data_IF_948792087458
#
_entry.id   IF_948792087458
#
_cell.length_a   1.000
_cell.length_b   1.000
_cell.length_c   1.000
_cell.angle_alpha   90.00
_cell.angle_beta   90.00
_cell.angle_gamma   90.00
#
_symmetry.space_group_name_H-M   'P 1'
#
loop_
_entity.id
_entity.type
_entity.pdbx_description
1 polymer ?
#
# COMPACT_ATOMS: atom_id res chain seq x y z
N UNK A 1 2.83 -15.13 -1.46
CA UNK A 1 2.23 -16.58 -1.90
C UNK A 1 2.90 -17.92 -0.18
N UNK A 2 2.05 -18.27 0.34
CA UNK A 2 2.28 -19.50 1.32
C UNK A 2 2.64 -20.60 0.16
N UNK A 3 3.88 -21.66 0.57
CA UNK A 3 4.24 -23.17 0.10
C UNK A 3 4.70 -23.66 0.99
N UNK A 4 3.94 -24.32 1.40
CA UNK A 4 4.23 -25.38 2.63
C UNK A 4 6.06 -26.15 2.09
N UNK A 5 6.87 -26.20 2.45
CA UNK A 5 7.74 -27.30 2.49
C UNK A 5 7.01 -28.62 3.07
N UNK A 6 8.67 -29.27 2.90
CA UNK A 6 7.88 -31.51 3.38
C UNK A 6 8.25 -30.97 5.04
N UNK A 7 8.67 -30.07 5.67
CA UNK A 7 8.14 -29.96 7.33
C UNK A 7 7.50 -28.81 7.95
N UNK A 8 6.66 -28.40 7.23
CA UNK A 8 5.34 -27.58 7.50
C UNK A 8 5.70 -26.36 7.52
N UNK A 9 7.12 -25.83 7.53
CA UNK A 9 8.03 -24.66 7.78
C UNK A 9 7.02 -23.19 6.76
N UNK A 10 6.77 -22.13 7.58
CA UNK A 10 5.98 -20.88 6.75
C UNK A 10 7.67 -20.11 5.91
N UNK A 11 7.33 -20.89 4.42
CA UNK A 11 8.41 -19.81 3.60
C UNK A 11 7.52 -18.80 3.07
N UNK A 12 8.73 -17.23 3.51
CA UNK A 12 8.19 -15.93 2.93
C UNK A 12 8.42 -16.13 1.75
N UNK A 13 8.12 -15.75 0.08
CA UNK A 13 9.24 -15.43 -0.80
C UNK A 13 8.45 -14.16 -1.40
N UNK A 14 9.76 -13.08 -1.38
CA UNK A 14 9.84 -11.95 -1.63
C UNK A 14 9.31 -11.92 -3.20
N UNK A 15 8.27 -11.67 -3.98
CA UNK A 15 7.56 -12.00 -5.44
C UNK A 15 7.89 -10.66 -6.17
N UNK A 16 8.11 -9.49 -5.36
CA UNK A 16 8.49 -8.09 -6.27
C UNK A 16 8.80 -7.15 -5.27
N UNK A 17 9.47 -5.93 -5.19
CA UNK A 17 9.95 -4.93 -5.13
C UNK A 17 9.68 -3.50 -5.48
N UNK A 18 9.37 -2.75 -5.35
CA UNK A 18 8.81 -0.94 -5.96
C UNK A 18 9.72 -0.77 -5.13
N UNK A 19 11.10 0.42 -5.75
CA UNK A 19 12.04 1.23 -5.26
C UNK A 19 10.81 2.58 -4.82
N UNK A 20 10.59 2.91 -3.80
CA UNK A 20 10.10 4.00 -3.77
C UNK A 20 11.41 5.72 -4.61
N UNK A 21 10.78 6.75 -4.86
CA UNK A 21 11.42 7.76 -5.16
C UNK A 21 11.55 8.33 -4.03
N UNK A 22 12.32 9.41 -4.11
CA UNK A 22 12.61 10.98 -2.72
C UNK A 22 11.21 11.39 -2.84
N UNK A 23 10.98 11.55 -1.86
CA UNK A 23 9.91 12.26 -1.10
C UNK A 23 10.20 13.01 -0.19
N UNK A 24 9.96 14.25 -0.13
CA UNK A 24 10.31 15.48 0.25
C UNK A 24 9.81 15.16 2.13
N UNK A 25 10.24 16.18 3.26
CA UNK A 25 9.86 15.57 4.44
C UNK A 25 8.44 16.11 4.66
N UNK A 26 7.97 15.22 5.62
CA UNK A 26 6.29 15.58 6.10
C UNK A 26 5.00 14.97 4.90
N UNK A 27 6.27 13.72 4.45
CA UNK A 27 5.53 12.62 2.94
C UNK A 27 5.53 11.48 3.79
N UNK A 28 4.77 10.95 4.07
CA UNK A 28 5.25 9.29 4.42
C UNK A 28 4.21 7.93 3.26
N UNK A 29 4.58 6.47 3.59
CA UNK A 29 4.08 5.74 3.08
C UNK A 29 2.76 5.05 3.75
N UNK A 30 1.72 5.57 2.97
CA UNK A 30 0.52 4.86 3.66
C UNK A 30 0.44 3.44 2.57
N UNK A 31 0.00 2.28 3.79
CA UNK A 31 -0.38 0.82 3.17
C UNK A 31 -0.91 0.39 3.80
N UNK A 32 -2.15 -0.22 3.16
CA UNK A 32 -3.37 -1.27 3.58
C UNK A 32 -4.72 -0.52 4.59
N UNK A 33 -4.15 1.08 3.82
CA UNK A 33 -5.47 2.04 4.99
C UNK A 33 -5.85 2.54 3.50
N UNK A 34 -5.62 2.41 2.20
CA UNK A 34 -6.60 2.64 1.10
C UNK A 34 -7.50 2.26 0.50
N UNK A 35 -8.24 3.08 -0.41
CA UNK A 35 -9.83 2.44 -0.62
C UNK A 35 -9.90 2.72 -2.34
N UNK A 36 -10.02 2.47 -2.94
CA UNK A 36 -10.05 3.15 -4.84
C UNK A 36 -11.62 2.75 -5.13
N UNK A 37 -12.04 4.03 -5.84
CA UNK A 37 -13.35 3.77 -5.76
C UNK A 37 -14.39 3.42 -4.73
N UNK A 38 -14.01 3.74 -3.64
CA UNK A 38 -14.86 3.62 -2.19
C UNK A 38 -14.87 2.27 -1.70
N UNK A 39 -13.94 0.84 -2.23
CA UNK A 39 -13.86 -0.20 -2.35
C UNK A 39 -12.22 0.01 -1.43
N UNK A 40 -12.33 -0.86 0.03
CA UNK A 40 -11.12 -1.06 0.33
C UNK A 40 -10.00 -2.01 -0.03
N UNK A 41 -8.52 -1.51 -0.44
CA UNK A 41 -7.52 -2.03 -0.94
C UNK A 41 -6.37 -2.36 -0.67
N UNK A 42 -5.94 -3.13 0.08
CA UNK A 42 -4.90 -3.78 0.90
C UNK A 42 -3.82 -3.93 -0.29
N UNK A 43 -4.01 -3.97 -1.53
CA UNK A 43 -2.86 -4.07 -2.42
C UNK A 43 -2.26 -2.53 -3.11
N UNK A 44 -2.88 -1.56 -2.75
CA UNK A 44 -2.49 -0.39 -2.61
C UNK A 44 -1.16 0.41 -1.88
N UNK A 45 -0.44 1.07 -2.04
CA UNK A 45 0.34 1.89 -1.50
C UNK A 45 0.87 2.94 -1.68
N UNK A 46 0.87 3.68 -1.30
CA UNK A 46 1.02 5.47 -1.67
C UNK A 46 1.28 6.23 -0.93
N UNK A 47 2.16 7.49 -1.60
CA UNK A 47 3.18 8.41 -0.63
C UNK A 47 2.03 9.58 -0.34
N UNK A 48 2.22 9.75 0.61
CA UNK A 48 0.83 11.16 1.09
C UNK A 48 1.77 12.25 2.27
N UNK A 49 0.98 13.37 2.29
CA UNK A 49 1.39 13.96 3.44
C UNK A 49 0.76 14.12 4.79
N UNK A 50 1.59 13.61 5.28
CA UNK A 50 1.90 13.76 6.60
C UNK A 50 1.03 14.72 7.76
N UNK A 51 0.75 14.72 8.78
CA UNK A 51 0.51 15.81 9.47
C UNK A 51 -1.61 15.72 9.72
N UNK A 52 -2.02 14.73 9.44
CA UNK A 52 -3.37 14.38 9.71
C UNK A 52 -3.44 13.77 10.97
N UNK A 53 -4.98 13.76 11.74
CA UNK A 53 -4.97 13.01 13.13
C UNK A 53 -5.42 11.24 12.48
N UNK A 54 -5.75 10.62 13.38
CA UNK A 54 -5.83 9.41 13.50
C UNK A 54 -7.56 9.33 13.15
N UNK A 55 -7.97 8.30 12.16
CA UNK A 55 -9.09 8.28 11.17
C UNK A 55 -9.09 9.39 10.44
N UNK A 56 -8.82 10.27 10.48
CA UNK A 56 -8.61 11.24 8.82
C UNK A 56 -7.94 11.10 7.66
N UNK A 57 -8.37 11.27 6.74
CA UNK A 57 -7.84 10.84 5.18
C UNK A 57 -6.89 11.80 5.21
N UNK A 58 -5.77 11.16 4.56
CA UNK A 58 -4.76 12.39 3.48
C UNK A 58 -5.42 13.34 2.71
N UNK A 59 -5.41 14.49 2.91
CA UNK A 59 -5.78 15.31 1.43
C UNK A 59 -4.92 15.16 0.36
N UNK A 60 -3.83 14.79 0.39
CA UNK A 60 -2.56 15.12 -0.44
C UNK A 60 -1.96 13.92 -0.60
N UNK A 61 -2.06 12.95 -2.04
CA UNK A 61 -1.34 11.94 -2.54
C UNK A 61 -0.95 12.46 -4.19
N UNK A 62 0.95 11.84 -3.46
CA UNK A 62 1.59 12.32 -4.77
C UNK A 62 1.85 11.57 -5.58
N UNK A 63 2.03 9.89 -5.03
CA UNK A 63 2.17 8.73 -6.15
C UNK A 63 1.36 7.61 -5.56
N UNK A 64 1.02 6.67 -6.11
CA UNK A 64 0.83 5.49 -5.70
C UNK A 64 1.00 4.15 -6.52
N UNK A 65 0.90 3.30 -5.99
CA UNK A 65 1.56 2.02 -6.66
C UNK A 65 0.26 0.55 -6.25
N UNK A 66 -0.08 -0.16 -7.11
CA UNK A 66 -0.72 -1.46 -6.72
C UNK A 66 0.05 -2.32 -7.52
N UNK A 67 -0.43 -3.73 -6.09
CA UNK A 67 0.83 -4.84 -6.48
C UNK A 67 -0.29 -5.79 -7.53
N UNK A 68 0.39 -6.15 -8.58
CA UNK A 68 -0.40 -7.56 -8.76
C UNK A 68 0.55 -8.55 -8.44
N UNK A 69 -0.65 -9.74 -7.66
CA UNK A 69 -0.13 -10.96 -7.54
C UNK A 69 0.07 -12.00 -8.38
N UNK A 70 -0.52 -11.68 -9.73
CA UNK A 70 -0.44 -12.64 -10.75
C UNK A 70 0.24 -12.45 -11.63
N UNK A 71 1.49 -11.15 -11.63
CA UNK A 71 2.31 -10.68 -12.52
C UNK A 71 3.38 -10.71 -12.33
N UNK A 72 3.39 -10.64 -10.28
CA UNK A 72 4.34 -10.86 -9.62
C UNK A 72 5.07 -8.99 -9.68
N UNK A 73 4.39 -7.90 -9.93
CA UNK A 73 4.98 -6.80 -10.06
C UNK A 73 3.77 -5.47 -8.98
N UNK A 74 4.65 -4.20 -8.87
CA UNK A 74 3.71 -2.97 -8.86
C UNK A 74 3.52 -2.18 -10.05
N UNK A 75 2.53 -1.78 -10.17
CA UNK A 75 2.37 -0.85 -11.20
C UNK A 75 1.48 0.46 -11.28
N UNK A 76 1.47 1.96 -11.12
CA UNK A 76 1.41 3.05 -11.25
C UNK A 76 -0.52 2.91 -11.04
N UNK A 77 -0.43 3.30 -9.92
CA UNK A 77 -2.52 3.07 -9.49
C UNK A 77 -2.67 5.04 -9.78
N UNK A 78 -3.79 4.73 -10.54
CA UNK A 78 -4.47 6.39 -10.36
C UNK A 78 -4.35 6.93 -8.92
N UNK A 79 -4.52 8.36 -8.89
CA UNK A 79 -4.99 9.09 -8.37
C UNK A 79 -6.33 9.34 -7.99
N UNK A 80 -6.93 9.67 -9.04
CA UNK A 80 -8.39 9.57 -8.98
C UNK A 80 -9.36 8.51 -8.74
N UNK A 81 -10.22 8.75 -7.69
CA UNK A 81 -10.56 7.75 -7.11
C UNK A 81 -10.04 7.31 -5.49
N UNK A 82 -8.63 7.51 -5.46
CA UNK A 82 -7.89 6.81 -4.53
C UNK A 82 -8.07 8.00 -2.99
N UNK A 83 -8.12 7.18 -2.06
CA UNK A 83 -8.74 7.89 -0.54
C UNK A 83 -7.52 6.84 0.34
N UNK A 84 -7.23 7.30 0.76
CA UNK A 84 -6.19 7.31 2.17
C UNK A 84 -6.52 7.60 3.05
N UNK A 85 -6.70 6.75 4.51
CA UNK A 85 -6.61 7.46 6.02
C UNK A 85 -5.55 6.96 7.08
N UNK A 86 -5.21 7.91 7.86
CA UNK A 86 -4.36 7.81 8.33
C UNK A 86 -4.97 7.04 10.17
N UNK A 87 -5.14 5.85 9.27
CA UNK A 87 -5.55 4.86 10.33
C UNK A 87 -4.36 3.64 10.75
N UNK A 88 -4.34 2.86 11.80
CA UNK A 88 -3.74 1.64 11.73
C UNK A 88 -3.68 0.31 10.62
N UNK A 89 -3.45 -0.45 10.23
CA UNK A 89 -3.45 -1.46 9.76
C UNK A 89 -4.33 -2.69 10.11
N UNK A 90 -5.74 -2.67 10.50
CA UNK A 90 -6.06 -3.80 11.90
C UNK A 90 -6.07 -5.04 10.98
N UNK A 91 -5.80 -5.44 9.99
CA UNK A 91 -5.32 -6.90 9.26
C UNK A 91 -6.62 -7.94 9.31
N UNK A 92 -7.86 -6.93 9.47
CA UNK A 92 -9.10 -8.21 9.53
C UNK A 92 -9.74 -8.18 7.75
#
# INVERSE_FOLDING_TARGET
>A
MYRPDASNSLIWEIIAVQPLPPFSPGYVLARGTCSYGGRADGSIAAIVRAGVERGEAFRVTSQAWRADLEVHRFSESSLDGLRCVNKPFDGR
#
